data_IF_417365431020
#
_entry.id   IF_417365431020
#
_cell.length_a   1.000
_cell.length_b   1.000
_cell.length_c   1.000
_cell.angle_alpha   90.00
_cell.angle_beta   90.00
_cell.angle_gamma   90.00
#
_symmetry.space_group_name_H-M   'P 1'
#
loop_
_entity.id
_entity.type
_entity.pdbx_description
1 polymer ?
#
# COMPACT_ATOMS: atom_id res chain seq x y z
N UNK A 1 -1.76 -14.15 -9.83
CA UNK A 1 -2.81 -13.86 -11.55
C UNK A 1 -1.50 -13.53 -12.44
N UNK A 2 -1.72 -14.49 -14.09
CA UNK A 2 -0.53 -13.90 -14.68
C UNK A 2 -0.99 -12.32 -15.03
N UNK A 3 0.45 -11.98 -15.75
CA UNK A 3 0.04 -10.62 -15.96
C UNK A 3 -0.50 -10.37 -17.06
N UNK A 4 -1.47 -9.84 -17.65
CA UNK A 4 -1.66 -9.52 -18.61
C UNK A 4 -0.44 -8.47 -19.41
N UNK A 5 -0.83 -8.90 -20.96
CA UNK A 5 0.42 -8.15 -21.90
C UNK A 5 0.13 -6.99 -22.29
N UNK A 6 1.13 -6.23 -21.93
CA UNK A 6 1.20 -4.91 -22.25
C UNK A 6 0.78 -4.31 -20.50
N UNK A 7 0.34 -5.24 -19.42
CA UNK A 7 0.30 -4.74 -18.23
C UNK A 7 1.19 -3.52 -17.28
N UNK A 8 2.65 -4.26 -18.27
CA UNK A 8 3.82 -3.72 -17.68
C UNK A 8 4.31 -2.03 -17.79
N UNK A 9 4.35 -2.09 -18.91
CA UNK A 9 4.45 -1.11 -20.01
C UNK A 9 2.60 -0.09 -19.44
N UNK A 10 1.76 -0.43 -19.10
CA UNK A 10 0.84 0.63 -18.54
C UNK A 10 1.28 0.89 -17.45
N UNK A 11 1.92 0.39 -16.42
CA UNK A 11 2.44 0.42 -14.30
C UNK A 11 3.55 1.65 -15.02
N UNK A 12 4.53 1.20 -15.74
CA UNK A 12 5.63 2.30 -15.67
C UNK A 12 5.56 3.92 -16.86
N UNK A 13 4.10 4.02 -17.97
CA UNK A 13 3.70 4.99 -18.17
C UNK A 13 2.70 5.36 -17.13
N UNK A 14 1.77 5.02 -16.38
CA UNK A 14 1.25 5.36 -14.65
C UNK A 14 2.46 6.27 -14.09
N UNK A 15 3.46 5.71 -14.35
CA UNK A 15 4.41 5.90 -12.85
C UNK A 15 5.51 7.39 -13.94
N UNK A 16 5.68 7.55 -15.30
CA UNK A 16 5.67 8.94 -15.64
C UNK A 16 4.76 9.73 -16.03
N UNK A 17 3.76 9.08 -15.98
CA UNK A 17 2.64 10.55 -15.82
C UNK A 17 2.42 10.82 -14.32
N UNK A 18 2.55 10.53 -13.17
CA UNK A 18 2.83 11.00 -12.01
C UNK A 18 4.33 11.87 -11.58
N UNK A 19 5.16 11.16 -12.27
CA UNK A 19 6.45 12.35 -12.65
C UNK A 19 5.82 13.61 -13.19
N UNK A 20 5.26 13.44 -14.07
CA UNK A 20 5.30 15.29 -14.86
C UNK A 20 3.71 15.85 -13.65
N UNK A 21 3.11 14.80 -13.38
CA UNK A 21 2.45 15.84 -11.89
C UNK A 21 3.16 16.49 -10.73
N UNK A 22 4.02 15.60 -10.36
CA UNK A 22 5.07 16.13 -9.38
C UNK A 22 6.09 17.34 -10.07
N UNK A 23 6.42 16.93 -11.29
CA UNK A 23 7.38 18.26 -12.59
C UNK A 23 6.23 19.83 -11.65
N UNK A 24 4.95 19.91 -12.38
CA UNK A 24 4.48 20.54 -12.30
C UNK A 24 3.88 21.19 -11.32
N UNK A 25 3.72 20.57 -9.78
CA UNK A 25 3.24 20.59 -8.76
C UNK A 25 4.91 21.42 -7.81
N UNK A 26 6.17 20.86 -8.48
CA UNK A 26 7.27 21.42 -7.76
C UNK A 26 7.60 22.98 -8.93
N UNK A 27 7.16 22.89 -10.01
CA UNK A 27 7.18 24.53 -10.80
C UNK A 27 6.77 25.53 -10.45
N UNK A 28 4.99 25.16 -10.22
CA UNK A 28 4.09 26.29 -9.60
C UNK A 28 3.95 26.19 -8.60
N UNK A 29 4.82 25.88 -7.85
CA UNK A 29 4.54 25.79 -6.05
C UNK A 29 3.30 25.27 -5.62
N UNK A 30 2.31 24.68 -6.33
CA UNK A 30 1.17 24.33 -5.98
C UNK A 30 0.42 22.94 -5.96
N UNK A 31 -0.29 22.52 -5.27
CA UNK A 31 -1.03 21.05 -5.12
C UNK A 31 -2.89 21.33 -5.26
N UNK A 32 -3.10 22.56 -5.99
CA UNK A 32 -4.44 22.65 -6.56
C UNK A 32 -4.34 21.52 -7.53
N UNK A 33 -5.54 20.57 -7.47
CA UNK A 33 -5.89 19.39 -8.64
C UNK A 33 -6.37 19.97 -9.42
N UNK A 34 -7.33 21.46 -9.08
CA UNK A 34 -8.15 22.02 -10.17
C UNK A 34 -7.35 22.57 -11.72
N UNK A 35 -6.04 23.38 -10.81
CA UNK A 35 -5.73 24.03 -11.48
C UNK A 35 -4.59 23.31 -12.44
N UNK A 36 -4.02 21.71 -11.92
CA UNK A 36 -3.41 21.14 -12.86
C UNK A 36 -4.21 20.07 -13.79
N UNK A 37 -5.24 20.17 -13.68
CA UNK A 37 -5.79 19.13 -14.29
C UNK A 37 -6.03 19.98 -15.44
N UNK A 38 -6.35 21.73 -15.63
CA UNK A 38 -6.67 22.56 -16.78
C UNK A 38 -5.17 22.59 -17.52
N UNK A 39 -4.28 22.71 -16.86
CA UNK A 39 -2.88 22.60 -17.20
C UNK A 39 -2.16 21.68 -17.77
N UNK A 40 -2.45 20.12 -17.34
CA UNK A 40 -2.07 19.12 -17.94
C UNK A 40 -2.98 18.11 -18.59
N UNK A 41 -4.33 18.35 -18.13
CA UNK A 41 -5.23 17.26 -18.48
C UNK A 41 -4.96 16.91 -20.06
N UNK A 42 -5.12 18.00 -21.06
CA UNK A 42 -5.55 17.88 -22.49
C UNK A 42 -4.03 17.35 -23.10
N UNK A 43 -2.95 17.84 -22.38
CA UNK A 43 -1.38 17.71 -23.32
C UNK A 43 -1.12 16.03 -22.67
N UNK A 44 -1.66 15.32 -21.18
CA UNK A 44 -0.86 14.52 -21.18
C UNK A 44 -2.28 13.31 -21.86
N UNK A 45 -3.17 13.54 -22.66
CA UNK A 45 -4.42 13.60 -22.89
C UNK A 45 -3.47 12.62 -24.32
N UNK A 46 -3.36 13.77 -25.25
CA UNK A 46 -2.40 13.46 -26.37
C UNK A 46 -1.32 12.30 -26.56
N UNK A 47 -0.74 13.02 -25.27
CA UNK A 47 0.98 12.26 -25.06
C UNK A 47 0.05 11.18 -25.40
N UNK A 48 -0.77 10.26 -23.89
CA UNK A 48 -0.99 8.78 -23.70
C UNK A 48 -2.20 8.62 -23.73
N UNK A 49 -2.84 8.34 -25.39
CA UNK A 49 -4.07 7.90 -25.78
C UNK A 49 -4.73 7.00 -25.03
N UNK A 50 -3.74 5.87 -25.16
CA UNK A 50 -4.06 4.38 -24.32
C UNK A 50 -4.65 4.40 -22.74
N UNK A 51 -3.99 5.59 -21.82
CA UNK A 51 -4.34 6.01 -20.50
C UNK A 51 -5.70 5.85 -20.55
N UNK A 52 -6.48 5.31 -19.59
CA UNK A 52 -7.92 5.98 -19.16
C UNK A 52 -7.92 7.52 -18.50
N UNK A 53 -8.85 8.18 -18.76
CA UNK A 53 -8.98 9.66 -18.27
C UNK A 53 -8.87 9.44 -16.70
N UNK A 54 -9.82 8.77 -16.38
CA UNK A 54 -9.79 8.53 -14.98
C UNK A 54 -8.84 7.73 -14.23
N UNK A 55 -7.95 7.17 -14.74
CA UNK A 55 -6.55 6.94 -13.87
C UNK A 55 -5.39 8.36 -14.64
N UNK A 56 -5.82 9.33 -15.45
CA UNK A 56 -4.74 10.10 -15.22
C UNK A 56 -5.26 11.23 -14.06
N UNK A 57 -6.34 11.44 -14.02
CA UNK A 57 -7.17 12.21 -12.80
C UNK A 57 -6.87 11.45 -11.36
N UNK A 58 -7.15 9.86 -11.06
CA UNK A 58 -6.26 9.31 -9.99
C UNK A 58 -4.98 8.98 -9.28
N UNK A 59 -4.21 9.10 -10.94
CA UNK A 59 -2.61 9.10 -10.78
C UNK A 59 -2.04 10.96 -10.04
N UNK A 60 -2.77 12.23 -10.69
CA UNK A 60 -2.34 13.15 -10.72
C UNK A 60 -3.34 13.54 -8.85
N UNK A 61 -4.12 13.15 -8.55
CA UNK A 61 -4.73 13.03 -7.39
C UNK A 61 -3.60 12.55 -6.00
N UNK A 62 -3.10 11.27 -6.41
CA UNK A 62 -2.19 10.53 -5.80
C UNK A 62 -0.89 11.40 -6.12
N UNK A 63 -0.01 12.04 -6.37
CA UNK A 63 1.07 12.55 -6.83
C UNK A 63 0.94 14.15 -6.20
N UNK A 64 0.04 14.44 -6.20
CA UNK A 64 -0.38 15.82 -5.67
C UNK A 64 -0.78 15.97 -4.60
N UNK A 65 -1.41 14.89 -3.62
CA UNK A 65 -1.82 14.30 -2.26
C UNK A 65 0.06 14.30 -1.49
N UNK A 66 0.55 13.64 -2.41
CA UNK A 66 2.20 13.36 -1.66
C UNK A 66 2.97 14.66 -1.42
N UNK A 67 3.12 14.89 -2.41
CA UNK A 67 3.70 16.67 -2.27
C UNK A 67 3.51 17.39 -1.43
N UNK A 68 2.08 17.13 -1.31
CA UNK A 68 1.08 18.43 0.54
C UNK A 68 1.79 17.57 1.08
N UNK A 69 1.56 16.24 1.24
CA UNK A 69 1.84 15.55 2.61
C UNK A 69 3.73 15.84 3.11
N UNK A 70 4.67 15.80 2.09
CA UNK A 70 5.83 16.33 2.18
C UNK A 70 6.42 17.55 1.92
N UNK A 71 5.21 18.75 1.85
CA UNK A 71 5.37 19.94 2.48
C UNK A 71 6.59 20.71 1.11
N UNK A 72 6.69 20.14 -0.38
CA UNK A 72 7.33 20.54 -1.05
C UNK A 72 9.16 20.17 -0.25
N UNK A 73 9.37 19.39 0.72
CA UNK A 73 10.55 19.20 1.06
C UNK A 73 11.55 18.24 0.49
N UNK A 74 10.93 17.52 -0.66
CA UNK A 74 11.72 16.22 -1.44
C UNK A 74 10.52 15.79 -2.38
N UNK A 75 11.11 15.87 -3.56
CA UNK A 75 10.48 15.88 -4.94
C UNK A 75 10.21 13.95 -5.13
N UNK A 76 8.79 13.47 -4.81
CA UNK A 76 8.56 11.95 -4.73
C UNK A 76 8.95 11.71 -5.94
N UNK A 77 9.51 10.38 -6.03
CA UNK A 77 9.78 9.26 -7.11
C UNK A 77 8.61 8.18 -7.06
N UNK A 78 8.27 7.92 -8.43
CA UNK A 78 7.65 6.65 -8.18
C UNK A 78 8.31 5.45 -9.21
N UNK A 79 8.50 4.35 -8.70
CA UNK A 79 9.46 3.50 -9.49
C UNK A 79 8.55 2.94 -10.26
N UNK A 80 9.35 2.34 -11.75
CA UNK A 80 8.50 1.52 -12.43
C UNK A 80 7.42 0.45 -12.00
N UNK A 81 6.48 0.27 -12.50
CA UNK A 81 5.79 -1.31 -12.23
C UNK A 81 5.08 -0.88 -10.08
N UNK A 82 5.30 0.48 -9.71
CA UNK A 82 4.71 0.91 -8.58
C UNK A 82 3.03 0.70 -9.15
N UNK A 83 2.14 0.38 -7.89
CA UNK A 83 1.01 0.56 -8.07
C UNK A 83 0.24 1.72 -8.12
N UNK A 84 -0.69 1.24 -8.93
CA UNK A 84 -1.74 2.41 -9.90
C UNK A 84 -2.71 2.43 -8.85
N UNK A 85 -3.30 3.60 -8.52
CA UNK A 85 -4.61 3.63 -7.63
C UNK A 85 -5.76 3.37 -8.33
N UNK A 86 -7.32 3.03 -8.02
CA UNK A 86 -8.20 2.75 -8.55
C UNK A 86 -9.63 3.04 -7.57
N UNK A 87 -10.18 4.12 -8.29
CA UNK A 87 -11.73 3.95 -7.68
C UNK A 87 -12.32 3.02 -8.05
N UNK A 88 -13.97 3.47 -7.50
CA UNK A 88 -15.10 2.52 -8.16
C UNK A 88 -15.62 2.64 -9.43
N UNK A 89 -15.06 4.07 -9.94
CA UNK A 89 -15.51 4.20 -11.55
C UNK A 89 -14.78 3.29 -12.59
N UNK A 90 -13.41 3.24 -11.84
CA UNK A 90 -12.41 2.28 -13.04
C UNK A 90 -12.27 0.99 -12.64
N UNK A 91 -12.77 0.81 -11.12
CA UNK A 91 -12.77 -0.97 -10.65
C UNK A 91 -13.95 -1.06 -9.85
N UNK A 92 -14.77 -2.36 -10.21
CA UNK A 92 -15.38 -3.46 -9.56
C UNK A 92 -15.02 -4.83 -8.99
N UNK A 93 -15.17 -5.07 -8.02
CA UNK A 93 -15.53 -6.59 -7.80
C UNK A 93 -16.82 -6.84 -7.48
N UNK A 94 -17.18 -7.95 -8.10
CA UNK A 94 -18.43 -9.07 -8.11
C UNK A 94 -18.48 -10.48 -8.12
N UNK A 95 -18.75 -11.04 -6.91
CA UNK A 95 -18.18 -12.22 -6.55
C UNK A 95 -16.77 -12.15 -6.50
N UNK A 96 -16.09 -13.32 -7.12
CA UNK A 96 -14.67 -13.29 -7.54
C UNK A 96 -14.25 -12.57 -8.82
N UNK A 97 -15.08 -12.57 -9.46
CA UNK A 97 -14.78 -11.41 -10.69
C UNK A 97 -14.71 -9.75 -10.48
N UNK A 98 -12.99 -9.90 -10.77
CA UNK A 98 -12.40 -8.04 -10.62
C UNK A 98 -12.67 -7.32 -11.92
N UNK A 99 -12.99 -6.61 -12.35
CA UNK A 99 -13.04 -5.74 -13.45
C UNK A 99 -11.79 -4.35 -13.08
N UNK A 100 -11.40 -4.08 -14.02
CA UNK A 100 -10.39 -2.87 -13.46
C UNK A 100 -10.23 -2.10 -14.95
N UNK A 101 -10.12 -0.67 -15.10
CA UNK A 101 -9.27 0.02 -16.14
C UNK A 101 -7.78 -0.44 -16.80
N UNK A 102 -7.50 -1.10 -17.90
CA UNK A 102 -6.35 -1.40 -17.96
C UNK A 102 -6.03 -0.95 -19.53
N UNK A 103 -4.79 -0.95 -20.37
CA UNK A 103 -4.14 -0.37 -21.29
C UNK A 103 -5.12 -0.11 -22.52
N UNK A 104 -6.31 0.84 -22.62
CA UNK A 104 -7.05 0.75 -23.68
C UNK A 104 -8.57 0.19 -23.87
N UNK A 105 -8.44 -1.15 -22.68
CA UNK A 105 -9.16 -1.87 -22.43
C UNK A 105 -9.54 -2.21 -20.91
N UNK A 106 -10.78 -2.47 -20.68
CA UNK A 106 -10.91 -2.91 -19.60
C UNK A 106 -10.50 -4.58 -18.96
N UNK A 107 -10.12 -4.72 -17.84
CA UNK A 107 -9.55 -6.15 -17.92
C UNK A 107 -10.09 -6.62 -16.76
N UNK A 108 -10.79 -7.80 -17.37
CA UNK A 108 -11.96 -9.17 -16.36
C UNK A 108 -10.59 -10.23 -16.15
N UNK A 109 -11.03 -10.42 -14.96
CA UNK A 109 -10.14 -11.20 -14.12
C UNK A 109 -10.52 -11.96 -13.11
N UNK A 110 -10.92 -13.25 -12.82
CA UNK A 110 -11.02 -13.92 -11.38
C UNK A 110 -9.96 -13.87 -10.41
N UNK A 111 -9.99 -13.91 -9.46
CA UNK A 111 -9.39 -13.65 -8.56
C UNK A 111 -9.95 -14.59 -7.15
N UNK A 112 -8.69 -14.80 -6.24
CA UNK A 112 -9.23 -15.86 -5.51
C UNK A 112 -9.16 -15.23 -3.73
N UNK A 113 -10.29 -15.12 -3.75
CA UNK A 113 -10.89 -14.17 -2.37
C UNK A 113 -10.00 -14.98 -1.08
N UNK A 114 -9.33 -14.70 0.01
CA UNK A 114 -9.25 -15.54 0.98
C UNK A 114 -10.32 -15.74 1.83
N UNK A 115 -10.31 -17.17 2.57
CA UNK A 115 -11.69 -17.16 2.99
C UNK A 115 -12.04 -16.33 4.38
N UNK A 116 -11.24 -15.68 4.99
CA UNK A 116 -12.03 -14.01 5.72
C UNK A 116 -12.66 -13.09 5.46
N UNK A 117 -12.42 -13.25 3.67
CA UNK A 117 -12.70 -12.12 2.97
C UNK A 117 -14.59 -12.03 3.15
N UNK A 118 -14.94 -13.59 3.36
CA UNK A 118 -16.45 -13.77 3.64
C UNK A 118 -17.27 -12.67 4.99
N UNK A 119 -16.12 -12.19 5.82
CA UNK A 119 -16.95 -11.25 6.68
C UNK A 119 -16.80 -9.91 6.22
N UNK A 120 -16.92 -9.72 4.41
CA UNK A 120 -16.67 -8.14 4.25
C UNK A 120 -17.64 -8.17 2.85
N UNK A 121 -18.15 -9.38 3.03
CA UNK A 121 -19.33 -9.38 1.83
C UNK A 121 -20.20 -8.10 1.61
N UNK A 122 -20.84 -7.88 2.73
CA UNK A 122 -21.80 -7.00 2.84
C UNK A 122 -21.31 -5.60 2.71
N UNK A 123 -20.20 -4.93 2.90
CA UNK A 123 -19.36 -4.16 2.78
C UNK A 123 -19.10 -3.34 1.24
N UNK A 124 -19.24 -2.22 1.24
CA UNK A 124 -18.90 -1.54 -0.15
C UNK A 124 -17.52 -1.26 -0.68
N UNK A 125 -17.03 -1.71 -1.62
CA UNK A 125 -15.74 -1.35 -2.55
C UNK A 125 -15.60 0.06 -2.87
N UNK A 126 -14.76 0.79 -2.09
CA UNK A 126 -14.59 2.15 -2.62
C UNK A 126 -13.28 2.24 -3.52
N UNK A 127 -12.45 1.80 -3.09
CA UNK A 127 -11.12 2.12 -3.87
C UNK A 127 -9.96 0.77 -4.05
N UNK A 128 -8.76 0.51 -5.26
CA UNK A 128 -7.78 -0.25 -4.68
C UNK A 128 -6.86 0.08 -5.70
N UNK A 129 -5.70 -0.93 -5.23
CA UNK A 129 -4.62 -0.53 -5.84
C UNK A 129 -3.97 -1.70 -6.43
N UNK A 130 -3.70 -1.95 -8.31
CA UNK A 130 -2.62 -2.39 -8.48
C UNK A 130 -1.60 -2.62 -8.87
N UNK A 131 -0.34 -3.44 -8.26
CA UNK A 131 0.72 -3.12 -9.15
C UNK A 131 1.42 -4.23 -9.34
N UNK A 132 2.64 -4.08 -9.46
CA UNK A 132 3.99 -5.46 -9.80
C UNK A 132 4.56 -6.00 -8.57
N UNK A 133 4.82 -6.75 -8.22
CA UNK A 133 5.78 -7.96 -7.46
C UNK A 133 6.33 -8.61 -8.27
N UNK A 134 7.72 -8.18 -8.30
CA UNK A 134 8.80 -8.06 -8.81
C UNK A 134 9.30 -9.27 -8.85
N UNK A 135 9.47 -10.25 -7.01
CA UNK A 135 9.90 -11.02 -6.39
C UNK A 135 9.05 -12.28 -6.75
N UNK A 136 7.97 -12.45 -7.04
CA UNK A 136 6.99 -13.05 -7.14
C UNK A 136 6.75 -13.29 -8.42
N UNK A 137 6.84 -12.24 -9.47
CA UNK A 137 6.58 -12.27 -11.20
C UNK A 137 4.71 -12.11 -11.01
N UNK A 138 4.49 -11.95 -9.84
CA UNK A 138 2.77 -11.74 -9.76
C UNK A 138 2.10 -9.84 -9.72
N UNK A 139 1.06 -10.22 -10.22
CA UNK A 139 0.14 -8.65 -9.79
C UNK A 139 -0.41 -9.19 -8.60
N UNK A 140 0.07 -7.95 -7.83
CA UNK A 140 -0.57 -7.47 -6.39
C UNK A 140 -1.99 -6.86 -6.65
N UNK A 141 -2.92 -6.87 -5.99
CA UNK A 141 -4.25 -6.55 -5.85
C UNK A 141 -4.48 -6.12 -4.60
N UNK A 142 -4.43 -4.88 -3.93
CA UNK A 142 -5.06 -4.47 -3.14
C UNK A 142 -6.72 -3.79 -2.70
N UNK A 143 -7.30 -4.54 -1.71
CA UNK A 143 -8.93 -3.50 -2.36
C UNK A 143 -9.30 -3.11 -0.88
N UNK A 144 -9.83 -1.80 -0.84
CA UNK A 144 -10.72 -1.02 0.20
C UNK A 144 -11.69 -1.19 0.34
N UNK A 145 -12.47 -1.71 1.53
CA UNK A 145 -14.07 -1.82 1.36
C UNK A 145 -14.51 -1.19 2.82
N UNK A 146 -15.89 -0.62 2.69
CA UNK A 146 -16.07 0.61 3.55
C UNK A 146 -16.90 -0.27 4.39
N UNK A 147 -17.16 -0.52 5.30
CA UNK A 147 -18.46 -1.00 6.69
C UNK A 147 -19.47 0.21 6.39
N UNK A 148 -20.70 -0.46 6.46
CA UNK A 148 -22.31 -0.07 6.50
C UNK A 148 -21.72 0.48 7.66
N UNK A 149 -21.98 2.23 8.02
CA UNK A 149 -22.05 2.44 8.89
C UNK A 149 -23.07 2.55 10.01
N UNK A 150 -22.67 2.07 11.04
CA UNK A 150 -23.67 1.48 12.26
C UNK A 150 -24.42 2.89 12.39
N UNK A 151 -26.06 2.36 12.61
CA UNK A 151 -26.59 3.82 12.88
C UNK A 151 -26.59 4.29 14.11
N UNK A 152 -26.28 3.58 15.46
CA UNK A 152 -26.26 3.73 16.50
C UNK A 152 -24.82 3.00 17.02
N UNK A 153 -24.23 3.59 17.02
CA UNK A 153 -23.00 3.31 18.28
C UNK A 153 -23.72 3.34 19.30
N UNK A 154 -23.81 1.94 19.94
CA UNK A 154 -24.09 1.87 21.33
C UNK A 154 -22.97 1.85 21.91
N UNK A 155 -22.81 3.10 22.99
CA UNK A 155 -21.60 3.10 23.66
C UNK A 155 -21.52 2.40 24.99
N UNK A 156 -20.86 1.07 24.17
CA UNK A 156 -20.51 0.10 25.22
C UNK A 156 -20.02 1.18 26.37
N UNK A 157 -21.12 0.86 28.14
CA UNK A 157 -20.72 1.53 29.47
C UNK A 157 -19.87 0.83 29.51
N UNK A 158 -18.52 0.98 29.21
CA UNK A 158 -17.01 0.37 29.57
C UNK A 158 -16.78 0.84 31.21
N UNK A 159 -17.20 -0.70 32.23
CA UNK A 159 -16.81 -0.38 33.53
C UNK A 159 -15.37 -0.17 33.74
N UNK A 160 -14.63 0.15 33.08
CA UNK A 160 -13.13 -0.43 32.88
C UNK A 160 -12.43 0.25 31.73
N UNK A 161 -11.63 1.16 32.07
CA UNK A 161 -10.78 2.14 31.25
C UNK A 161 -9.22 1.32 31.68
N UNK A 162 -8.39 1.27 30.59
CA UNK A 162 -7.38 0.71 30.59
C UNK A 162 -6.29 1.65 30.20
N UNK A 163 -5.40 2.30 30.63
CA UNK A 163 -4.01 3.35 30.24
C UNK A 163 -3.03 2.35 29.30
N UNK A 164 -2.96 2.24 28.03
CA UNK A 164 -2.03 1.76 27.24
C UNK A 164 -0.72 2.68 27.58
N UNK A 165 0.71 2.41 27.84
CA UNK A 165 2.12 2.90 27.11
C UNK A 165 2.73 2.09 26.49
N UNK A 166 3.17 2.56 25.51
CA UNK A 166 4.55 1.97 24.26
C UNK A 166 6.05 2.75 24.82
N UNK A 167 6.45 1.46 25.21
CA UNK A 167 8.05 1.62 25.65
C UNK A 167 9.27 0.98 24.42
N UNK A 168 10.93 0.91 24.71
CA UNK A 168 11.24 0.46 23.79
C UNK A 168 12.09 -0.76 25.47
N UNK A 169 11.84 -1.04 26.54
CA UNK A 169 11.56 -1.76 27.42
C UNK A 169 10.35 -2.97 27.66
N UNK A 170 9.63 -2.46 27.97
CA UNK A 170 8.10 -3.04 27.72
C UNK A 170 7.57 -2.46 26.17
N UNK A 171 7.34 -3.40 25.56
CA UNK A 171 6.24 -3.46 23.71
C UNK A 171 5.47 -2.27 24.48
N UNK A 172 4.31 -2.95 25.64
CA UNK A 172 2.97 -2.44 26.26
C UNK A 172 3.09 -2.26 27.69
N UNK A 173 3.09 -1.23 28.12
CA UNK A 173 3.06 -1.03 29.66
C UNK A 173 0.88 -0.82 29.98
N UNK A 174 0.52 -1.64 30.90
CA UNK A 174 -0.73 -1.55 31.02
C UNK A 174 -1.01 -0.21 32.42
N UNK A 175 -1.94 0.51 33.05
CA UNK A 175 -2.47 0.99 33.70
C UNK A 175 -2.90 0.07 35.23
N UNK A 176 -2.89 -1.39 34.87
CA UNK A 176 -3.22 -2.27 35.78
C UNK A 176 -1.79 -3.28 36.07
N UNK A 177 -0.25 -2.43 36.00
CA UNK A 177 0.50 -3.04 36.43
C UNK A 177 0.76 -4.32 35.26
N UNK A 178 0.67 -4.46 34.36
CA UNK A 178 0.38 -5.46 33.44
C UNK A 178 1.60 -4.91 32.58
N UNK A 179 2.63 -5.96 31.71
CA UNK A 179 3.33 -5.62 31.09
C UNK A 179 3.83 -6.64 29.91
N UNK A 180 3.75 -6.03 28.96
CA UNK A 180 4.85 -6.71 27.55
C UNK A 180 5.92 -6.55 27.32
N UNK A 181 6.98 -7.26 27.41
CA UNK A 181 8.48 -7.22 27.75
C UNK A 181 8.97 -7.28 25.99
N UNK A 182 10.00 -6.41 25.76
CA UNK A 182 10.18 -6.41 24.78
C UNK A 182 11.98 -7.44 24.47
N UNK A 183 12.20 -7.91 25.54
CA UNK A 183 13.32 -8.40 25.62
C UNK A 183 13.61 -9.54 24.71
N UNK A 184 13.10 -10.86 24.49
CA UNK A 184 13.17 -11.38 23.43
C UNK A 184 12.45 -10.71 22.15
N UNK A 185 12.18 -10.03 21.87
CA UNK A 185 11.92 -9.43 20.78
C UNK A 185 13.39 -8.50 20.42
N UNK A 186 13.70 -7.84 20.89
CA UNK A 186 14.95 -7.30 20.60
C UNK A 186 16.43 -8.36 20.79
N UNK A 187 16.24 -8.84 21.24
CA UNK A 187 16.93 -10.85 20.82
C UNK A 187 17.05 -10.84 19.87
N UNK A 188 15.99 -11.39 19.37
CA UNK A 188 15.53 -11.75 17.83
C UNK A 188 15.76 -10.56 16.71
N UNK A 189 15.56 -9.64 17.08
CA UNK A 189 15.88 -8.66 16.11
C UNK A 189 17.42 -8.24 15.86
N UNK A 190 18.14 -8.10 16.89
CA UNK A 190 19.85 -7.75 16.86
C UNK A 190 20.53 -9.17 16.13
N UNK A 191 19.61 -10.88 16.52
CA UNK A 191 19.87 -11.98 15.32
C UNK A 191 19.57 -11.35 13.77
N UNK A 192 18.51 -10.91 13.41
CA UNK A 192 18.29 -10.54 12.28
C UNK A 192 19.83 -9.70 11.81
N UNK A 193 20.07 -8.72 12.74
CA UNK A 193 21.22 -8.04 12.20
C UNK A 193 22.30 -8.31 11.35
N UNK A 194 22.47 -9.03 13.00
CA UNK A 194 23.73 -9.78 12.96
C UNK A 194 24.53 -10.59 11.48
N UNK A 195 23.17 -11.41 11.17
CA UNK A 195 23.60 -12.09 9.81
C UNK A 195 23.11 -11.40 8.62
N UNK A 196 22.39 -10.14 8.58
CA UNK A 196 22.07 -9.11 7.78
C UNK A 196 23.61 -8.73 7.63
N UNK A 197 24.28 -8.04 8.69
CA UNK A 197 25.56 -7.51 8.34
C UNK A 197 26.99 -8.30 7.74
N UNK A 198 26.73 -9.46 7.87
CA UNK A 198 27.62 -10.54 7.75
C UNK A 198 27.40 -10.90 6.39
N UNK A 199 26.18 -11.40 5.98
CA UNK A 199 25.83 -11.32 4.46
C UNK A 199 26.75 -10.25 3.85
N UNK A 200 26.28 -9.43 4.29
CA UNK A 200 26.53 -7.81 3.46
C UNK A 200 27.68 -8.12 2.92
N UNK A 201 28.56 -8.04 4.15
CA UNK A 201 29.92 -7.73 4.61
C UNK A 201 30.47 -9.04 2.93
N UNK A 202 30.22 -9.92 3.13
CA UNK A 202 30.75 -11.21 2.32
C UNK A 202 30.08 -10.75 0.84
N UNK A 203 29.58 -10.01 0.21
CA UNK A 203 29.55 -9.89 -0.83
C UNK A 203 29.25 -10.50 -2.07
N UNK A 204 29.58 -11.81 -2.09
CA UNK A 204 29.10 -12.78 -2.87
C UNK A 204 28.27 -12.96 -3.54
N UNK A 205 27.57 -13.96 -4.78
CA UNK A 205 26.50 -14.16 -5.52
C UNK A 205 25.85 -15.10 -4.51
N UNK A 206 26.54 -15.75 -3.76
CA UNK A 206 25.96 -16.78 -2.77
C UNK A 206 25.22 -15.90 -1.36
N UNK A 207 26.10 -15.17 -1.03
CA UNK A 207 25.80 -13.96 0.18
C UNK A 207 24.57 -13.23 0.11
N UNK A 208 24.66 -13.00 -1.72
CA UNK A 208 23.34 -12.22 -2.45
C UNK A 208 22.19 -12.94 -2.31
N UNK A 209 22.45 -14.31 -2.51
CA UNK A 209 21.12 -15.37 -2.68
C UNK A 209 20.23 -15.56 -1.28
N UNK A 210 21.40 -15.69 -0.80
CA UNK A 210 20.71 -15.97 0.95
C UNK A 210 20.09 -14.74 1.45
N UNK A 211 20.57 -13.37 1.26
CA UNK A 211 19.51 -12.02 1.71
C UNK A 211 18.47 -11.99 0.95
N UNK A 212 18.36 -12.62 0.14
CA UNK A 212 16.88 -12.40 -1.14
C UNK A 212 15.81 -13.71 -0.15
N UNK A 213 16.52 -14.57 -0.54
CA UNK A 213 15.41 -15.85 0.49
C UNK A 213 15.34 -15.35 2.36
N UNK A 214 16.01 -14.51 2.82
CA UNK A 214 15.67 -13.84 4.04
C UNK A 214 14.93 -12.52 4.25
N UNK A 215 14.87 -12.24 2.99
CA UNK A 215 13.76 -10.83 2.68
C UNK A 215 12.17 -11.08 3.31
N UNK A 216 11.73 -9.88 4.15
CA UNK A 216 10.35 -10.08 4.67
C UNK A 216 10.67 -10.95 5.82
N UNK A 217 11.60 -11.80 6.22
CA UNK A 217 11.39 -12.75 7.92
C UNK A 217 11.13 -11.53 9.19
N UNK A 218 12.11 -10.44 8.85
CA UNK A 218 11.69 -9.58 10.21
C UNK A 218 10.60 -8.84 9.80
N UNK A 219 9.99 -8.61 9.08
CA UNK A 219 8.50 -7.99 8.99
C UNK A 219 7.44 -9.11 8.97
N UNK A 220 7.48 -10.11 8.79
CA UNK A 220 6.50 -10.77 9.45
C UNK A 220 6.86 -11.58 10.55
N UNK A 221 7.89 -11.37 11.17
CA UNK A 221 8.32 -11.49 12.77
C UNK A 221 7.49 -10.45 13.26
N UNK A 222 7.61 -9.33 13.22
CA UNK A 222 7.21 -8.08 13.79
C UNK A 222 6.16 -7.93 14.02
N UNK A 223 5.48 -8.37 12.61
CA UNK A 223 3.72 -8.51 12.49
C UNK A 223 3.05 -9.43 13.35
N UNK A 224 3.74 -10.78 13.36
CA UNK A 224 3.57 -11.95 14.84
C UNK A 224 3.53 -11.35 16.05
N UNK A 225 4.63 -10.61 16.25
CA UNK A 225 4.49 -10.28 17.82
C UNK A 225 3.55 -8.62 17.69
N UNK A 226 3.29 -8.34 16.64
CA UNK A 226 2.14 -7.10 16.98
C UNK A 226 0.65 -7.71 17.27
N UNK A 227 0.83 -9.09 16.21
CA UNK A 227 -1.37 -9.85 16.46
C UNK A 227 -0.89 -10.21 18.03
N UNK A 228 0.04 -11.13 18.39
CA UNK A 228 0.21 -11.56 19.85
C UNK A 228 0.17 -10.71 21.03
N UNK A 229 0.60 -9.70 21.08
CA UNK A 229 0.37 -8.33 21.69
C UNK A 229 -1.21 -7.74 21.96
N UNK A 230 -1.72 -7.87 20.02
CA UNK A 230 -2.86 -7.09 20.67
C UNK A 230 -4.34 -8.13 21.30
N UNK A 231 -3.41 -9.26 20.92
CA UNK A 231 -4.64 -10.07 21.57
C UNK A 231 -4.50 -10.43 22.60
N UNK A 232 -3.42 -10.02 23.75
CA UNK A 232 -2.97 -10.09 25.07
C UNK A 232 -3.70 -8.95 25.28
N UNK A 233 -3.82 -7.80 24.58
CA UNK A 233 -4.52 -6.91 25.12
C UNK A 233 -6.09 -6.14 25.40
N UNK A 234 -6.67 -7.31 24.37
CA UNK A 234 -8.13 -7.51 24.31
C UNK A 234 -8.43 -8.85 24.88
#
# INVERSE_FOLDING_TARGET
MDVPEGFLDYLKTCSEIFARHVDWAFENKSTNKIQAHKDLYHKLRLEFPNIPSNILQTTRDQALEIVKLLKFASKPKKKPYSAVRYDARNMALRGNLLTFSGPGKRIRTMIDLPTFFQKYKSWVMKSGTIGYDKFKKKIKVSLIFEAPTPQTIQRVKTERIVGIDRGLYNIVALSDDKAFSSQQVRKQKRKFLHVKRQLQAKGTRSAKRKLKARSGREKRFSSNINHVVSKWLV
#
